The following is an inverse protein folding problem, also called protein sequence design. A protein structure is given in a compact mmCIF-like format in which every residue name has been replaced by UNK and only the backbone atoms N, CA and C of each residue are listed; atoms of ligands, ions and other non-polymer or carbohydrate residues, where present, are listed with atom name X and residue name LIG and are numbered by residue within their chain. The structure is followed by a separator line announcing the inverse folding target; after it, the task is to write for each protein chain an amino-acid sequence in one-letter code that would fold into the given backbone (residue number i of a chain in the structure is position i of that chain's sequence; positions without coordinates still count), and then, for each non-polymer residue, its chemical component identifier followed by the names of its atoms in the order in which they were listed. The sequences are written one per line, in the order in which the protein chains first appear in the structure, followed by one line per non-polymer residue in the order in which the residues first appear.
data_IF_096582153159
#
_entry.id   IF_096582153159
#
_cell.length_a   1.000
_cell.length_b   1.000
_cell.length_c   1.000
_cell.angle_alpha   90.00
_cell.angle_beta   90.00
_cell.angle_gamma   90.00
#
_symmetry.space_group_name_H-M   'P 1'
#
loop_
_entity.id
_entity.type
_entity.pdbx_description
1 polymer ?
#
# COMPACT_ATOMS: atom_id res chain seq x y z
N UNK A 1 11.23 3.87 -21.75
CA UNK A 1 11.00 3.36 -20.27
C UNK A 1 10.14 2.55 -20.12
N UNK A 2 9.88 1.31 -19.47
CA UNK A 2 8.48 0.48 -19.88
C UNK A 2 8.27 0.75 -18.18
N UNK A 3 6.40 0.68 -18.29
CA UNK A 3 5.85 0.83 -17.29
C UNK A 3 5.54 -0.07 -16.57
N UNK A 4 5.61 -0.30 -14.81
CA UNK A 4 5.47 -1.62 -14.47
C UNK A 4 4.19 -1.37 -13.27
N UNK A 5 3.26 -1.95 -12.82
CA UNK A 5 2.64 -1.98 -11.93
C UNK A 5 2.83 -2.32 -10.57
N UNK A 6 2.37 -1.87 -9.48
CA UNK A 6 2.91 -2.26 -8.15
C UNK A 6 2.23 -2.46 -7.52
N UNK A 7 2.05 -3.78 -7.39
CA UNK A 7 0.62 -4.78 -6.90
C UNK A 7 1.03 -4.96 -5.62
N UNK A 8 2.32 -5.34 -5.32
CA UNK A 8 2.83 -5.83 -3.78
C UNK A 8 4.07 -4.44 -2.91
N UNK A 9 3.99 -4.72 -1.99
CA UNK A 9 5.37 -4.35 -1.44
C UNK A 9 6.71 -4.23 -1.86
N UNK A 10 7.51 -3.53 -2.37
CA UNK A 10 8.67 -3.58 -3.10
C UNK A 10 9.91 -2.96 -2.10
N UNK A 11 10.77 -4.00 -1.78
CA UNK A 11 11.68 -3.50 -1.00
C UNK A 11 13.09 -3.63 -2.03
N UNK A 12 14.29 -2.76 -1.82
CA UNK A 12 15.41 -3.05 -2.66
C UNK A 12 15.85 -3.65 -1.98
N UNK A 13 16.69 -5.02 -2.59
CA UNK A 13 17.53 -5.76 -1.47
C UNK A 13 19.00 -5.34 -0.74
N UNK A 14 19.48 -4.58 -1.99
CA UNK A 14 20.82 -4.00 -1.69
C UNK A 14 20.91 -3.00 -0.55
N UNK A 15 20.00 -2.24 0.29
CA UNK A 15 20.10 -0.73 0.62
C UNK A 15 18.98 -0.96 1.78
N UNK A 16 17.75 -1.92 1.43
CA UNK A 16 16.44 -2.02 2.99
C UNK A 16 15.46 -0.84 1.84
N UNK A 17 16.29 0.22 1.32
CA UNK A 17 14.77 0.99 0.85
C UNK A 17 13.37 0.60 0.72
N UNK A 18 12.78 1.00 1.03
CA UNK A 18 11.11 0.71 0.48
C UNK A 18 10.82 1.44 -0.65
N UNK A 19 10.25 0.94 -1.94
CA UNK A 19 10.33 1.33 -2.95
C UNK A 19 8.53 1.77 -3.10
N UNK A 20 8.46 2.70 -3.98
CA UNK A 20 6.93 3.38 -4.20
C UNK A 20 6.58 3.69 -5.57
N UNK A 21 5.38 4.32 -5.86
CA UNK A 21 5.20 4.65 -7.33
C UNK A 21 5.86 5.69 -7.74
N UNK A 22 6.80 5.90 -9.02
CA UNK A 22 7.30 6.68 -9.23
C UNK A 22 8.60 6.21 -9.17
N UNK A 23 9.10 5.47 -8.50
CA UNK A 23 10.49 4.95 -8.77
C UNK A 23 10.74 4.41 -9.90
N UNK A 24 11.74 4.30 -10.03
CA UNK A 24 12.96 3.36 -11.65
C UNK A 24 13.43 2.16 -10.66
N UNK A 25 12.64 1.03 -11.20
CA UNK A 25 13.08 -0.09 -10.51
C UNK A 25 14.09 -0.93 -11.57
N UNK A 26 14.81 -2.08 -10.82
CA UNK A 26 15.54 -2.88 -11.39
C UNK A 26 15.12 -4.46 -10.88
N UNK A 27 13.85 -5.30 -11.87
CA UNK A 27 13.45 -6.54 -10.81
C UNK A 27 13.33 -7.38 -12.03
N UNK A 28 13.63 -8.80 -11.11
CA UNK A 28 13.94 -9.83 -12.35
C UNK A 28 12.61 -10.56 -11.57
N UNK A 29 11.81 -11.05 -12.89
CA UNK A 29 10.60 -11.88 -12.20
C UNK A 29 10.70 -13.31 -13.18
N UNK A 30 12.27 -13.18 -13.09
CA UNK A 30 13.11 -15.04 -13.09
C UNK A 30 13.19 -15.83 -11.81
N UNK A 31 13.90 -15.04 -11.11
CA UNK A 31 13.71 -15.60 -9.48
C UNK A 31 12.44 -15.79 -9.43
N UNK A 32 12.46 -17.40 -8.98
CA UNK A 32 10.89 -17.71 -8.27
C UNK A 32 11.07 -17.72 -6.29
N UNK A 33 12.60 -17.63 -6.06
CA UNK A 33 12.64 -17.86 -4.46
C UNK A 33 12.74 -16.47 -3.69
N UNK A 34 12.80 -15.03 -4.56
CA UNK A 34 12.86 -14.12 -4.15
C UNK A 34 13.23 -12.80 -5.07
N UNK A 35 12.00 -12.06 -5.04
CA UNK A 35 11.88 -10.82 -6.00
C UNK A 35 13.69 -9.85 -5.88
N UNK A 36 14.34 -10.25 -6.58
CA UNK A 36 15.62 -9.65 -6.98
C UNK A 36 14.71 -7.77 -7.56
N UNK A 37 14.51 -7.22 -6.46
CA UNK A 37 14.39 -5.61 -6.67
C UNK A 37 15.84 -4.63 -6.41
N UNK A 38 15.89 -3.84 -7.53
CA UNK A 38 16.69 -2.92 -7.06
C UNK A 38 16.30 -1.65 -7.37
N UNK A 39 16.83 -0.65 -6.62
CA UNK A 39 16.48 1.01 -7.02
C UNK A 39 17.41 1.30 -7.63
N UNK A 40 17.01 1.99 -8.54
CA UNK A 40 17.94 2.69 -9.40
C UNK A 40 19.11 2.99 -9.49
N UNK A 41 19.34 3.52 -7.89
CA UNK A 41 20.91 4.07 -7.66
C UNK A 41 21.50 2.80 -6.97
N UNK A 42 20.98 1.95 -6.33
CA UNK A 42 21.92 0.79 -6.20
C UNK A 42 21.94 0.06 -7.14
N UNK A 43 21.04 -0.33 -8.52
CA UNK A 43 21.72 -0.77 -9.72
C UNK A 43 22.65 0.51 -10.26
N UNK A 44 22.94 1.36 -10.62
CA UNK A 44 24.03 2.10 -11.00
C UNK A 44 25.12 1.88 -10.33
N UNK A 45 25.18 1.24 -8.51
CA UNK A 45 26.30 0.95 -8.29
C UNK A 45 26.66 -0.36 -8.19
N UNK A 46 26.21 -0.78 -9.31
CA UNK A 46 26.51 -2.25 -9.47
C UNK A 46 25.73 -3.38 -8.96
N UNK A 47 24.81 -3.07 -8.28
CA UNK A 47 23.72 -4.53 -7.60
C UNK A 47 22.96 -5.02 -8.12
N UNK A 48 22.78 -5.68 -9.08
CA UNK A 48 22.31 -6.68 -9.93
C UNK A 48 21.87 -7.89 -9.76
N UNK A 49 20.99 -8.40 -9.82
CA UNK A 49 20.43 -9.58 -10.62
C UNK A 49 21.58 -10.20 -11.92
N UNK A 50 21.65 -11.84 -11.69
CA UNK A 50 22.53 -12.65 -12.80
C UNK A 50 21.54 -12.39 -13.89
N UNK A 51 20.36 -12.57 -14.15
CA UNK A 51 19.23 -12.28 -14.96
C UNK A 51 19.57 -11.21 -14.94
N UNK A 52 19.47 -10.69 -16.61
CA UNK A 52 19.72 -9.28 -17.30
C UNK A 52 18.44 -8.74 -16.96
N UNK A 53 17.98 -7.43 -16.58
CA UNK A 53 17.21 -6.99 -15.86
C UNK A 53 16.84 -5.58 -16.35
N UNK A 54 15.77 -5.06 -17.23
CA UNK A 54 15.53 -3.64 -17.41
C UNK A 54 14.98 -3.05 -16.60
N UNK A 55 15.32 -1.07 -16.94
CA UNK A 55 14.33 -0.63 -15.92
C UNK A 55 13.21 -0.08 -16.60
N UNK A 56 12.00 -0.34 -15.29
CA UNK A 56 10.98 0.13 -15.27
C UNK A 56 10.19 0.93 -14.58
N UNK A 57 9.85 2.12 -14.61
CA UNK A 57 8.94 2.64 -14.11
C UNK A 57 7.57 2.68 -12.64
N UNK A 58 7.32 2.67 -11.65
CA UNK A 58 6.48 2.18 -10.99
C UNK A 58 5.79 2.80 -11.24
N UNK A 59 3.96 2.26 -11.17
CA UNK A 59 2.54 2.79 -11.03
C UNK A 59 1.98 1.89 -9.98
N UNK A 60 0.98 2.63 -9.61
CA UNK A 60 0.39 2.47 -8.52
C UNK A 60 -0.33 0.72 -9.75
N UNK A 61 -0.55 0.01 -9.27
CA UNK A 61 -1.47 -1.06 -9.69
C UNK A 61 -3.25 -0.73 -9.88
N UNK A 62 -3.59 -1.45 -10.88
CA UNK A 62 -5.13 -0.65 -10.90
C UNK A 62 -5.93 -1.67 -10.07
N UNK A 63 -5.32 -2.90 -10.14
CA UNK A 63 -5.92 -3.90 -9.06
C UNK A 63 -5.44 -3.88 -7.20
N UNK A 64 -5.40 -3.06 -7.03
CA UNK A 64 -5.11 -2.50 -5.73
C UNK A 64 -6.54 -3.01 -4.84
N UNK A 65 -5.83 -3.62 -3.65
CA UNK A 65 -7.62 -4.16 -2.80
C UNK A 65 -7.40 -2.12 -2.14
N UNK A 66 -8.76 -2.01 -1.65
CA UNK A 66 -9.17 -0.65 -0.97
C UNK A 66 -8.91 -0.89 1.04
N UNK A 67 -8.08 0.33 1.48
CA UNK A 67 -8.17 -0.01 2.81
C UNK A 67 -9.11 0.82 3.25
N UNK A 68 -9.81 0.69 3.66
CA UNK A 68 -11.38 1.02 4.50
C UNK A 68 -10.78 2.11 5.54
N UNK A 69 -11.50 3.64 5.67
CA UNK A 69 -11.34 4.56 6.37
C UNK A 69 -12.26 4.03 7.86
N UNK A 70 -12.75 3.37 8.00
CA UNK A 70 -13.82 3.06 8.93
C UNK A 70 -12.64 2.28 10.31
N UNK A 71 -11.91 3.13 10.84
CA UNK A 71 -11.34 2.71 12.65
C UNK A 71 -12.09 3.35 13.19
N UNK A 72 -13.50 2.42 13.41
CA UNK A 72 -14.00 2.83 14.83
C UNK A 72 -14.31 4.07 15.60
N UNK A 73 -13.98 5.42 14.99
CA UNK A 73 -14.42 6.99 15.79
C UNK A 73 -13.97 7.68 14.66
N UNK A 74 -14.21 7.84 13.54
CA UNK A 74 -13.92 9.05 12.70
C UNK A 74 -13.07 9.48 12.20
N UNK A 75 -11.96 9.41 12.86
CA UNK A 75 -10.56 9.84 13.26
C UNK A 75 -10.02 9.75 12.14
N UNK A 76 -10.32 9.25 10.66
CA UNK A 76 -9.48 8.80 9.84
C UNK A 76 -8.58 7.95 9.34
N UNK A 77 -8.11 7.69 8.64
CA UNK A 77 -6.68 6.67 8.37
C UNK A 77 -5.22 7.22 8.70
N UNK A 78 -4.57 7.23 9.69
CA UNK A 78 -3.36 7.61 9.71
C UNK A 78 -1.92 6.51 9.56
N UNK A 79 -1.05 7.43 9.21
CA UNK A 79 0.08 6.25 8.92
C UNK A 79 0.70 5.79 10.90
N UNK A 80 1.10 4.87 10.73
CA UNK A 80 1.85 4.75 12.11
C UNK A 80 2.69 5.34 12.43
N UNK A 81 3.62 5.19 11.50
CA UNK A 81 5.11 5.75 11.62
C UNK A 81 5.21 7.37 12.17
N UNK A 82 4.15 8.33 10.92
CA UNK A 82 4.59 9.26 11.69
C UNK A 82 2.80 10.59 12.04
N UNK A 83 2.02 9.66 12.34
CA UNK A 83 0.69 9.94 12.75
C UNK A 83 -0.08 10.99 11.35
N UNK A 84 0.52 11.04 10.47
CA UNK A 84 -0.39 11.98 9.23
C UNK A 84 -1.33 11.14 8.77
N UNK A 85 -2.17 12.14 8.63
CA UNK A 85 -3.67 11.25 8.03
C UNK A 85 -3.13 11.23 6.76
N UNK A 86 -3.83 9.74 6.10
CA UNK A 86 -3.61 9.33 4.57
C UNK A 86 -5.34 9.53 4.14
N UNK A 87 -4.77 10.25 2.99
CA UNK A 87 -6.02 10.88 2.22
C UNK A 87 -6.10 9.82 1.40
N UNK A 88 -7.75 9.83 0.41
CA UNK A 88 -8.33 8.75 -0.68
C UNK A 88 -7.30 9.05 -1.77
N UNK A 89 -7.02 7.78 -1.86
CA UNK A 89 -6.60 7.67 -3.52
C UNK A 89 -5.01 7.62 -3.06
N UNK A 90 -4.00 7.99 -1.91
CA UNK A 90 -3.33 7.63 -1.22
C UNK A 90 -2.90 6.16 -1.51
N UNK A 91 -1.44 5.80 -2.33
CA UNK A 91 -1.29 3.82 -1.48
C UNK A 91 -0.97 4.20 0.07
N UNK A 92 -0.78 3.21 0.40
CA UNK A 92 -0.26 3.08 1.77
C UNK A 92 0.27 1.34 1.88
N UNK A 93 0.87 1.50 2.73
CA UNK A 93 1.34 -0.10 3.28
C UNK A 93 0.92 -0.62 4.47
N UNK A 94 -0.21 -1.64 4.71
CA UNK A 94 -0.90 -2.56 5.25
C UNK A 94 -0.41 -3.45 6.24
N UNK A 95 -0.41 -3.56 7.55
CA UNK A 95 0.88 -4.67 7.77
C UNK A 95 -0.76 -5.52 8.21
N UNK A 96 -0.81 -6.67 8.12
CA UNK A 96 -1.96 -7.76 8.77
C UNK A 96 -1.41 -8.69 9.84
N UNK A 97 -0.14 -8.52 10.13
CA UNK A 97 0.40 -8.85 10.99
C UNK A 97 0.43 -8.28 12.38
N UNK A 98 0.09 -6.68 12.78
CA UNK A 98 0.41 -5.77 13.58
C UNK A 98 -1.18 -5.37 14.69
N UNK A 99 -1.98 -6.21 14.16
CA UNK A 99 -2.79 -5.08 14.71
C UNK A 99 -3.46 -3.99 13.59
N UNK A 100 -2.93 -3.97 12.48
CA UNK A 100 -3.59 -3.70 11.03
C UNK A 100 -2.99 -2.44 10.95
N UNK A 101 -1.11 -1.83 10.70
CA UNK A 101 -0.76 -0.45 11.17
C UNK A 101 -0.87 0.03 9.45
N UNK A 102 -1.04 0.89 9.26
CA UNK A 102 -0.47 1.87 7.75
C UNK A 102 0.61 2.46 7.81
N UNK A 103 1.36 2.33 6.58
CA UNK A 103 2.52 3.52 6.38
C UNK A 103 2.27 4.22 5.37
N UNK A 104 2.42 5.41 5.10
CA UNK A 104 2.67 6.32 4.14
C UNK A 104 4.09 6.15 3.54
N UNK A 105 4.01 6.58 1.98
CA UNK A 105 5.15 6.41 1.43
C UNK A 105 6.76 6.66 1.82
N UNK A 106 6.75 7.95 2.47
CA UNK A 106 7.51 8.39 3.10
C UNK A 106 8.24 7.10 4.58
N UNK A 107 7.43 7.18 5.33
CA UNK A 107 7.57 5.76 6.76
C UNK A 107 7.55 4.48 5.85
N UNK A 108 7.37 4.31 4.72
CA UNK A 108 7.51 2.66 3.82
C UNK A 108 9.01 2.81 3.39
N UNK A 109 9.59 3.81 2.66
CA UNK A 109 11.20 3.94 2.31
C UNK A 109 11.96 3.75 3.89
N UNK A 110 11.65 4.71 5.02
CA UNK A 110 12.37 4.12 5.56
C UNK A 110 12.05 2.61 6.75
N UNK A 111 13.80 1.80 6.66
CA UNK A 111 13.65 1.09 7.51
C UNK A 111 13.17 0.88 8.85
N UNK A 112 13.30 2.44 9.39
CA UNK A 112 13.59 2.66 10.84
C UNK A 112 11.83 2.75 11.34
N UNK A 113 11.06 3.05 10.53
CA UNK A 113 9.63 3.78 10.54
C UNK A 113 8.76 2.85 9.79
N UNK A 114 9.06 1.31 8.94
CA UNK A 114 8.66 0.38 8.79
C UNK A 114 7.78 -0.55 9.85
N UNK A 115 6.82 -1.38 9.63
CA UNK A 115 6.80 -2.22 10.24
C UNK A 115 7.57 -3.94 10.06
N UNK A 116 8.16 -4.41 11.09
CA UNK A 116 9.14 -5.40 11.60
C UNK A 116 8.70 -6.40 10.36
N UNK A 117 7.52 -6.89 10.20
CA UNK A 117 7.08 -7.71 9.00
C UNK A 117 7.40 -7.31 7.66
N UNK A 118 7.91 -6.37 7.41
CA UNK A 118 8.03 -5.70 5.72
C UNK A 118 8.65 -6.70 4.81
N UNK A 119 10.19 -7.40 5.66
CA UNK A 119 11.41 -8.38 4.90
C UNK A 119 10.55 -9.79 5.28
N UNK A 120 9.33 -9.96 6.08
CA UNK A 120 9.33 -11.72 6.37
C UNK A 120 8.04 -11.92 5.15
N UNK A 121 8.01 -11.88 4.12
CA UNK A 121 7.59 -12.28 3.10
C UNK A 121 6.23 -11.27 2.85
N UNK A 122 5.67 -11.50 1.55
CA UNK A 122 4.43 -10.64 0.44
C UNK A 122 3.37 -10.62 1.23
N UNK A 123 3.13 -11.67 2.11
CA UNK A 123 1.68 -11.69 3.10
C UNK A 123 1.14 -11.44 3.88
N UNK A 124 2.50 -10.91 4.59
CA UNK A 124 2.45 -9.78 5.79
C UNK A 124 2.28 -8.00 5.85
N UNK A 125 2.46 -8.02 4.69
CA UNK A 125 2.45 -6.34 4.20
C UNK A 125 1.93 -6.36 3.12
N UNK A 126 0.73 -5.38 3.02
CA UNK A 126 0.17 -5.54 1.55
C UNK A 126 -0.17 -3.77 0.99
N UNK A 127 0.38 -3.58 -0.47
CA UNK A 127 0.31 -2.47 -0.60
C UNK A 127 -1.53 -2.38 -1.14
N UNK A 128 -1.90 -1.06 -0.44
CA UNK A 128 -3.39 -1.17 -0.50
C UNK A 128 -3.35 0.25 -1.31
N UNK A 129 -4.70 0.93 -1.60
CA UNK A 129 -5.22 2.77 -1.72
C UNK A 129 -6.05 2.54 -0.75
N UNK A 130 -5.82 3.89 -0.83
CA UNK A 130 -6.96 4.53 0.74
C UNK A 130 -8.44 4.38 -0.08
N UNK A 131 -9.58 4.11 0.56
CA UNK A 131 -10.63 4.33 -0.05
C UNK A 131 -11.36 4.79 0.35
N UNK A 132 -12.08 5.24 -0.19
CA UNK A 132 -13.64 6.31 0.25
C UNK A 132 -14.29 5.68 1.76
N UNK A 133 -14.22 6.03 2.32
CA UNK A 133 -15.57 5.88 3.67
C UNK A 133 -16.88 5.74 2.99
N UNK A 134 -16.95 4.09 3.07
CA UNK A 134 -18.44 3.90 2.67
C UNK A 134 -19.79 4.68 3.61
N UNK A 135 -19.60 5.32 3.08
CA UNK A 135 -20.97 6.60 3.33
C UNK A 135 -21.53 6.20 1.67
N UNK A 136 -21.49 5.22 1.54
CA UNK A 136 -23.04 4.98 0.06
C UNK A 136 -24.29 6.05 0.73
N UNK A 137 -23.95 6.95 0.05
CA UNK A 137 -25.91 8.15 0.56
C UNK A 137 -26.82 7.29 -0.19
N UNK A 138 -26.57 5.93 -0.53
CA UNK A 138 -27.93 5.20 -1.06
C UNK A 138 -28.21 4.23 -0.77
N UNK A 139 -27.59 3.68 0.83
CA UNK A 139 -28.15 2.45 1.77
C UNK A 139 -28.97 3.17 2.48
N UNK A 140 -28.59 4.13 2.99
CA UNK A 140 -29.73 5.57 4.41
C UNK A 140 -31.02 5.71 4.15
N UNK A 141 -31.09 5.26 2.91
CA UNK A 141 -32.39 5.77 2.07
C UNK A 141 -33.63 5.04 2.20
N UNK A 142 -33.34 3.79 2.37
CA UNK A 142 -33.97 2.72 2.51
C UNK A 142 -34.72 2.14 3.56
N UNK A 143 -34.04 2.61 4.99
CA UNK A 143 -34.23 2.46 5.66
C UNK A 143 -34.97 3.28 7.17
N UNK A 144 -35.43 4.66 6.05
CA UNK A 144 -36.24 5.73 6.94
C UNK A 144 -37.35 5.99 5.94
N UNK A 145 -38.11 4.69 5.85
CA UNK A 145 -39.76 4.49 5.47
C UNK A 145 -40.69 3.68 6.29
N UNK A 146 -40.19 3.57 7.20
CA UNK A 146 -41.16 2.48 8.39
C UNK A 146 -41.52 2.84 9.88
N UNK A 147 -40.97 4.37 9.80
CA UNK A 147 -41.46 4.56 11.07
C UNK A 147 -42.26 6.18 11.23
N UNK A 148 -43.30 6.35 10.37
CA UNK A 148 -44.18 7.26 10.43
C UNK A 148 -46.24 6.81 10.37
N UNK A 149 -46.32 5.46 10.97
CA UNK A 149 -47.99 5.09 11.09
C UNK A 149 -48.78 4.61 12.21
N UNK A 150 -47.30 4.63 13.22
CA UNK A 150 -47.66 4.15 14.97
C UNK A 150 -47.56 5.47 16.01
N UNK A 151 -48.65 6.65 15.74
CA UNK A 151 -48.93 7.03 17.00
C UNK A 151 -49.79 8.10 16.19
N UNK A 152 -51.41 8.39 15.70
CA UNK A 152 -52.28 9.11 15.66
C UNK A 152 -53.03 8.63 14.58
N UNK A 153 -54.68 8.72 14.84
CA UNK A 153 -55.24 7.88 14.23
C UNK A 153 -56.47 7.19 15.21
#
# INVERSE_FOLDING_TARGET
MAKREMLDPMICQACDTGLVSGDTVYRCDECEFGISTFCDSCHGHGQRCYHEVAPAKLEPGKDLKNQNKDGDLGFGLKCDGCKAKLREGMLCWHCKSCFEPNFCSNCWRRSDKRCKHSGQGKNKVQLRMVGKSSTTTGEVLDGIDIVSTILGG
#
